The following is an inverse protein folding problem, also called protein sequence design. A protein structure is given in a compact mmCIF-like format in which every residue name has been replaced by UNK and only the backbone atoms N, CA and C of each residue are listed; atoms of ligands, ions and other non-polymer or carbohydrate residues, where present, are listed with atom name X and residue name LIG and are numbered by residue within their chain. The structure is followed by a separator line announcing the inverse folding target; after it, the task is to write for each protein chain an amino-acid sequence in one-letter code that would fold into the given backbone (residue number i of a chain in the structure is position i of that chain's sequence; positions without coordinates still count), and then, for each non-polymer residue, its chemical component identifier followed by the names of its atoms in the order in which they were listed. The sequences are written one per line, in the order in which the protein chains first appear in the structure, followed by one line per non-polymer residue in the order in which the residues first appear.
data_IF_129013925348
#
_entry.id   IF_129013925348
#
_cell.length_a   1.000
_cell.length_b   1.000
_cell.length_c   1.000
_cell.angle_alpha   90.00
_cell.angle_beta   90.00
_cell.angle_gamma   90.00
#
_symmetry.space_group_name_H-M   'P 1'
#
loop_
_entity.id
_entity.type
_entity.pdbx_description
1 polymer ?
#
# COMPACT_ATOMS: atom_id res chain seq x y z
N UNK A 1 -3.15 -18.86 -8.85
CA UNK A 1 -3.92 -17.89 -8.29
C UNK A 1 -3.29 -16.58 -8.06
N UNK A 2 -3.83 -15.39 -8.06
CA UNK A 2 -3.40 -13.88 -7.94
C UNK A 2 -4.16 -14.03 -6.48
N UNK A 3 -3.73 -13.76 -5.66
CA UNK A 3 -3.97 -13.21 -4.10
C UNK A 3 -4.36 -11.94 -4.41
N UNK A 4 -5.60 -11.20 -4.22
CA UNK A 4 -6.11 -10.17 -3.90
C UNK A 4 -6.42 -9.87 -2.53
N UNK A 5 -5.62 -8.71 -2.49
CA UNK A 5 -5.62 -7.66 -1.24
C UNK A 5 -6.70 -6.88 -1.13
N UNK A 6 -7.87 -7.14 0.07
CA UNK A 6 -8.53 -6.18 0.15
C UNK A 6 -8.67 -5.44 1.55
N UNK A 7 -8.28 -4.14 1.48
CA UNK A 7 -8.55 -3.14 2.79
C UNK A 7 -9.52 -2.56 2.82
N UNK A 8 -10.59 -2.61 4.24
CA UNK A 8 -12.04 -1.92 4.30
C UNK A 8 -11.66 -1.49 5.50
N UNK A 9 -12.35 -0.38 5.66
CA UNK A 9 -12.67 0.67 6.78
C UNK A 9 -14.52 0.52 6.87
N UNK A 10 -14.48 0.61 8.14
CA UNK A 10 -15.53 1.27 8.65
C UNK A 10 -16.23 2.52 7.88
N UNK A 11 -17.36 2.54 7.19
CA UNK A 11 -17.82 4.00 6.79
C UNK A 11 -18.60 4.71 8.16
N UNK A 12 -19.55 4.20 8.34
CA UNK A 12 -20.25 4.26 9.12
C UNK A 12 -19.85 3.92 10.79
N UNK A 13 -19.58 4.64 11.95
CA UNK A 13 -19.06 4.28 13.30
C UNK A 13 -20.54 3.52 13.97
N UNK A 14 -21.34 2.97 14.41
CA UNK A 14 -22.36 2.26 15.17
C UNK A 14 -23.54 1.88 13.96
N UNK A 15 -23.39 1.56 12.49
CA UNK A 15 -24.35 1.10 11.54
C UNK A 15 -23.55 -0.53 11.31
N UNK A 16 -24.44 -0.72 11.11
CA UNK A 16 -25.11 -2.59 10.57
C UNK A 16 -24.31 -2.78 9.39
N UNK A 17 -23.08 -3.62 9.09
CA UNK A 17 -22.60 -3.61 7.66
C UNK A 17 -22.24 -2.59 6.57
N UNK A 18 -21.46 -1.54 7.45
CA UNK A 18 -21.25 0.11 7.01
C UNK A 18 -19.73 -0.60 6.91
N UNK A 19 -19.15 -1.72 6.31
CA UNK A 19 -17.73 -1.80 5.80
C UNK A 19 -17.92 -1.82 4.26
N UNK A 20 -16.59 -1.11 4.07
CA UNK A 20 -16.79 -0.69 2.26
C UNK A 20 -14.94 -0.72 1.98
N UNK A 21 -14.98 -1.25 1.38
CA UNK A 21 -13.47 -1.30 0.50
C UNK A 21 -12.81 0.12 0.62
N UNK A 22 -11.86 0.02 0.85
CA UNK A 22 -10.68 1.32 0.57
C UNK A 22 -9.81 1.00 0.10
N UNK A 23 -9.24 -0.06 -0.72
CA UNK A 23 -8.51 -0.42 -1.51
C UNK A 23 -8.79 -1.71 -2.03
N UNK A 24 -8.33 -2.46 -3.03
CA UNK A 24 -8.04 -3.10 -3.68
C UNK A 24 -6.44 -2.98 -4.38
N UNK A 25 -5.79 -3.98 -3.93
CA UNK A 25 -4.16 -4.32 -4.47
C UNK A 25 -4.36 -6.11 -5.33
N UNK A 26 -3.61 -5.75 -6.63
CA UNK A 26 -4.21 -7.19 -7.27
C UNK A 26 -2.90 -6.87 -8.06
N UNK A 27 -1.62 -8.33 -7.09
CA UNK A 27 -0.10 -8.01 -7.10
C UNK A 27 -0.38 -9.59 -6.78
N UNK A 28 0.83 -10.45 -7.40
CA UNK A 28 0.50 -11.83 -7.12
C UNK A 28 1.71 -12.40 -6.29
N UNK A 29 2.95 -11.17 -6.76
CA UNK A 29 4.39 -11.38 -6.13
C UNK A 29 4.44 -10.42 -4.53
N UNK A 30 2.96 -9.55 -4.21
CA UNK A 30 2.89 -9.45 -2.53
C UNK A 30 2.58 -10.69 -1.85
N UNK A 31 3.31 -11.02 -1.01
CA UNK A 31 2.73 -11.96 0.36
C UNK A 31 2.23 -11.26 1.36
N UNK A 32 2.83 -9.82 1.97
CA UNK A 32 2.70 -9.24 3.06
C UNK A 32 1.82 -8.09 2.88
N UNK A 33 0.91 -7.58 2.80
CA UNK A 33 0.35 -6.43 2.91
C UNK A 33 0.11 -5.40 4.41
N UNK A 34 1.21 -3.95 4.59
CA UNK A 34 0.31 -3.69 6.04
C UNK A 34 0.14 -2.20 5.67
N UNK A 35 -0.56 -1.96 6.07
CA UNK A 35 -1.01 -0.38 5.79
C UNK A 35 -0.35 0.20 6.84
N UNK A 36 0.33 1.35 6.91
CA UNK A 36 1.37 2.52 7.41
C UNK A 36 0.66 4.14 7.47
N UNK A 37 -0.20 4.19 6.87
CA UNK A 37 -0.19 5.70 6.93
C UNK A 37 -1.34 6.63 5.56
N UNK A 38 -2.19 7.25 5.61
CA UNK A 38 -3.43 7.88 5.10
C UNK A 38 -3.33 9.08 5.21
N UNK A 39 -2.64 9.48 4.10
CA UNK A 39 -2.76 10.87 3.53
C UNK A 39 -3.95 11.83 3.41
N UNK A 40 -3.76 12.78 3.69
CA UNK A 40 -5.00 13.87 3.42
C UNK A 40 -5.65 13.28 2.14
N UNK A 41 -5.22 13.33 1.16
CA UNK A 41 -5.40 13.28 -0.18
C UNK A 41 -6.27 12.19 -0.69
N UNK A 42 -6.25 10.75 1.11
CA UNK A 42 -7.10 9.78 1.08
C UNK A 42 -6.02 8.61 0.55
N UNK A 43 -5.44 8.88 -0.24
CA UNK A 43 -3.99 7.96 -0.49
C UNK A 43 -3.78 7.21 0.96
N UNK A 44 -2.84 5.99 0.55
CA UNK A 44 -3.13 5.07 1.06
C UNK A 44 -1.38 4.86 1.17
N UNK A 45 -0.63 4.91 2.61
CA UNK A 45 0.72 4.39 2.19
C UNK A 45 0.98 3.25 2.59
N UNK A 46 1.33 2.03 1.98
CA UNK A 46 1.26 0.66 2.95
C UNK A 46 3.11 0.11 2.61
N UNK A 47 3.38 -0.84 3.25
CA UNK A 47 4.60 -1.69 2.91
C UNK A 47 3.69 -3.01 2.59
N UNK A 48 4.33 -3.58 1.87
CA UNK A 48 4.90 -4.64 0.88
C UNK A 48 6.15 -5.81 1.02
N UNK A 49 5.82 -6.71 0.92
CA UNK A 49 6.99 -7.92 1.38
C UNK A 49 7.21 -8.79 -0.49
N UNK A 50 7.33 -8.58 -1.39
CA UNK A 50 8.05 -9.27 -2.48
C UNK A 50 8.51 -10.90 -1.84
N UNK A 51 8.06 -11.79 -2.58
CA UNK A 51 8.72 -12.74 -2.62
C UNK A 51 8.97 -12.99 -4.40
N UNK A 52 10.86 -13.65 -4.07
CA UNK A 52 11.87 -13.91 -3.05
C UNK A 52 12.68 -13.00 -2.61
N UNK A 53 12.45 -11.94 -2.75
CA UNK A 53 13.45 -10.92 -2.12
C UNK A 53 13.41 -10.79 -1.42
N UNK A 54 12.11 -10.77 -0.48
CA UNK A 54 12.06 -10.61 0.83
C UNK A 54 12.11 -9.10 1.59
N UNK A 55 12.74 -8.42 0.76
CA UNK A 55 12.58 -6.95 1.07
C UNK A 55 11.37 -5.95 0.87
N UNK A 56 11.52 -5.62 1.84
CA UNK A 56 10.09 -4.67 2.85
C UNK A 56 10.08 -3.16 1.81
N UNK A 57 8.81 -3.34 0.41
CA UNK A 57 9.03 -1.95 0.24
C UNK A 57 7.87 -1.02 -0.05
N UNK A 58 7.58 0.24 0.57
CA UNK A 58 6.67 1.18 0.05
C UNK A 58 5.97 1.78 -0.89
N UNK A 59 4.90 1.75 -0.61
CA UNK A 59 4.44 1.82 -1.78
C UNK A 59 2.84 2.41 -1.85
N UNK A 60 2.12 3.23 -3.10
CA UNK A 60 0.99 4.03 -2.26
C UNK A 60 0.11 2.99 -3.62
N UNK A 61 -1.33 3.86 -3.27
CA UNK A 61 -2.47 3.25 -4.15
C UNK A 61 -1.83 3.91 -5.74
N UNK A 62 -1.39 4.91 -5.30
CA UNK A 62 -1.23 5.50 -7.10
C UNK A 62 0.05 4.59 -7.91
N UNK A 63 0.97 3.73 -6.91
CA UNK A 63 2.03 3.45 -7.47
C UNK A 63 3.16 2.80 -6.35
N UNK A 64 4.52 2.63 -6.75
CA UNK A 64 5.65 3.12 -6.09
C UNK A 64 5.90 4.11 -5.38
N UNK A 65 5.80 4.42 -3.77
CA UNK A 65 6.03 4.99 -3.42
C UNK A 65 7.96 5.29 -3.50
N UNK A 66 8.42 6.41 -4.72
CA UNK A 66 9.65 6.03 -5.25
C UNK A 66 10.96 6.54 -3.85
N UNK A 67 11.92 6.23 -3.78
CA UNK A 67 12.73 6.77 -2.85
C UNK A 67 12.85 7.53 -3.08
N UNK A 68 12.85 8.72 -1.90
CA UNK A 68 13.10 10.05 -2.42
C UNK A 68 14.46 10.67 -1.24
N UNK A 69 15.34 10.97 -2.33
CA UNK A 69 16.21 10.78 -3.67
C UNK A 69 16.99 10.00 -3.75
N UNK A 70 17.01 9.28 -4.85
CA UNK A 70 18.20 9.33 -5.32
C UNK A 70 18.97 10.41 -5.94
N UNK A 71 19.75 10.74 -4.72
CA UNK A 71 20.79 12.46 -4.85
C UNK A 71 21.27 11.94 -5.64
N UNK A 72 21.68 12.41 -7.29
CA UNK A 72 22.68 12.31 -8.02
C UNK A 72 23.43 12.73 -7.48
N UNK A 73 24.79 12.28 -7.31
CA UNK A 73 26.14 12.83 -7.17
C UNK A 73 26.17 13.47 -8.27
N UNK A 74 25.93 15.20 -7.93
CA UNK A 74 26.27 16.52 -8.51
C UNK A 74 27.95 16.18 -8.24
N UNK A 75 28.56 16.24 -9.09
CA UNK A 75 29.93 16.09 -9.71
C UNK A 75 30.71 17.70 -8.63
N UNK A 76 31.39 16.78 -7.90
CA UNK A 76 33.02 18.34 -7.99
C UNK A 76 34.34 17.41 -8.38
#
# INVERSE_FOLDING_TARGET
MFETYKLWALKDYGVKESWSALFTMEDPSICRFVPKYRFADGELLFSCIHLPSDETVFRTSSGPFLSWPDAGYVGE
#
